data_IF_520523407003
#
_entry.id   IF_520523407003
#
_cell.length_a   1.000
_cell.length_b   1.000
_cell.length_c   1.000
_cell.angle_alpha   90.00
_cell.angle_beta   90.00
_cell.angle_gamma   90.00
#
_symmetry.space_group_name_H-M   'P 1'
#
loop_
_entity.id
_entity.type
_entity.pdbx_description
1 polymer ?
#
# COMPACT_ATOMS: atom_id res chain seq x y z
N UNK A 1 -4.02 1.67 9.38
CA UNK A 1 -3.85 0.96 10.42
C UNK A 1 -2.34 1.08 11.04
N UNK A 2 -1.44 1.80 10.11
CA UNK A 2 -0.29 2.01 10.30
C UNK A 2 0.63 3.46 10.32
N UNK A 3 -0.53 4.04 10.29
CA UNK A 3 0.17 6.16 10.38
C UNK A 3 -1.12 6.35 10.65
N UNK A 4 -0.94 7.19 11.47
CA UNK A 4 -2.31 8.18 11.61
C UNK A 4 -1.88 9.87 10.81
N UNK A 5 -1.82 9.44 9.24
CA UNK A 5 -1.71 10.64 8.78
C UNK A 5 -2.82 10.90 7.35
N UNK A 6 -3.64 11.89 7.43
CA UNK A 6 -4.28 12.37 6.61
C UNK A 6 -4.11 11.95 5.02
N UNK A 7 -4.39 11.14 4.51
CA UNK A 7 -4.39 10.66 2.94
C UNK A 7 -5.40 9.84 2.57
N UNK A 8 -6.27 10.43 1.75
CA UNK A 8 -7.19 9.55 1.09
C UNK A 8 -6.94 8.32 -0.13
N UNK A 9 -7.43 7.48 0.56
CA UNK A 9 -7.49 6.24 -0.30
C UNK A 9 -8.75 5.69 -0.98
N UNK A 10 -8.68 5.25 -1.94
CA UNK A 10 -10.09 4.38 -2.72
C UNK A 10 -10.29 2.72 -2.15
N UNK A 11 -8.62 2.83 -2.36
CA UNK A 11 -8.36 1.21 -2.06
C UNK A 11 -8.25 0.66 -1.04
N UNK A 12 -9.07 -0.80 -0.96
CA UNK A 12 -8.28 -1.46 -0.01
C UNK A 12 -7.29 -2.39 -0.28
N UNK A 13 -6.69 -2.76 -0.10
CA UNK A 13 -5.61 -3.61 -0.14
C UNK A 13 -5.21 -4.90 0.97
N UNK A 14 -5.00 -6.05 0.35
CA UNK A 14 -5.07 -7.03 1.30
C UNK A 14 -4.06 -8.31 0.92
N UNK A 15 -3.16 -8.58 1.38
CA UNK A 15 -2.46 -10.09 1.46
C UNK A 15 -2.59 -11.22 2.02
N UNK A 16 -2.50 -12.15 0.68
CA UNK A 16 -2.67 -13.61 1.39
C UNK A 16 -1.41 -14.19 1.30
N UNK A 17 -0.15 -14.29 2.29
CA UNK A 17 0.58 -14.93 2.23
C UNK A 17 0.79 -16.59 0.94
N UNK A 18 1.64 -16.11 0.25
CA UNK A 18 1.93 -17.36 -0.45
C UNK A 18 3.51 -17.34 -1.05
N UNK A 19 3.73 -18.68 -0.81
CA UNK A 19 5.91 -19.10 -1.83
C UNK A 19 5.63 -18.49 -3.01
N UNK A 20 7.07 -17.91 -3.49
CA UNK A 20 7.23 -17.29 -4.60
C UNK A 20 6.84 -17.87 -5.80
N UNK A 21 7.23 -19.39 -5.58
CA UNK A 21 7.37 -20.53 -6.58
C UNK A 21 5.77 -21.00 -6.56
N UNK A 22 4.82 -20.68 -5.82
CA UNK A 22 3.39 -21.38 -6.15
C UNK A 22 2.30 -21.02 -7.28
N UNK A 23 2.07 -22.35 -7.77
CA UNK A 23 1.65 -22.25 -8.68
C UNK A 23 0.53 -21.02 -8.94
N UNK A 24 0.05 -20.93 -10.39
CA UNK A 24 -0.83 -20.28 -10.13
C UNK A 24 -2.48 -21.07 -10.01
N UNK A 25 -2.49 -22.43 -10.15
CA UNK A 25 -3.35 -22.85 -9.84
C UNK A 25 -3.21 -23.24 -8.48
N UNK A 26 -2.57 -23.42 -7.24
CA UNK A 26 -2.40 -22.82 -5.55
C UNK A 26 -2.88 -21.37 -5.60
N UNK A 27 -2.68 -20.64 -6.18
CA UNK A 27 -3.00 -19.33 -5.83
C UNK A 27 -4.59 -18.79 -6.11
N UNK A 28 -5.21 -19.42 -7.51
CA UNK A 28 -6.62 -19.13 -7.70
C UNK A 28 -7.29 -20.16 -6.48
N UNK A 29 -6.80 -21.16 -6.35
CA UNK A 29 -7.26 -22.02 -4.91
C UNK A 29 -7.57 -21.01 -3.97
N UNK A 30 -6.59 -20.67 -3.42
CA UNK A 30 -6.49 -19.67 -2.08
C UNK A 30 -7.32 -18.32 -2.30
N UNK A 31 -7.60 -17.93 -3.57
CA UNK A 31 -8.26 -16.74 -3.71
C UNK A 31 -10.01 -17.15 -3.66
N UNK A 32 -10.25 -18.53 -3.79
CA UNK A 32 -11.61 -18.63 -4.12
C UNK A 32 -12.41 -18.02 -2.80
N UNK A 33 -12.64 -18.50 -2.04
CA UNK A 33 -13.17 -17.88 -0.25
C UNK A 33 -13.48 -16.33 -0.72
N UNK A 34 -12.48 -15.95 -0.92
CA UNK A 34 -12.44 -14.15 -0.87
C UNK A 34 -13.30 -14.17 -2.43
N UNK A 35 -13.20 -14.92 -3.73
CA UNK A 35 -14.43 -14.85 -4.54
C UNK A 35 -15.63 -14.93 -4.41
N UNK A 36 -15.85 -15.99 -3.85
CA UNK A 36 -17.41 -16.38 -3.20
C UNK A 36 -18.04 -15.14 -2.59
N UNK A 37 -17.01 -14.68 -1.55
CA UNK A 37 -17.65 -13.24 -0.14
C UNK A 37 -17.94 -12.06 -0.86
N UNK A 38 -16.77 -11.38 -2.07
CA UNK A 38 -16.21 -10.32 -3.06
C UNK A 38 -18.27 -10.64 -3.74
N UNK A 39 -18.62 -12.06 -4.44
CA UNK A 39 -20.09 -11.72 -5.08
C UNK A 39 -21.05 -12.20 -4.07
N UNK A 40 -21.09 -12.53 -2.96
CA UNK A 40 -21.98 -12.25 -2.06
C UNK A 40 -22.38 -11.39 -1.36
N UNK A 41 -21.34 -10.27 -1.31
CA UNK A 41 -21.52 -9.04 -0.75
C UNK A 41 -22.61 -8.24 -0.82
N UNK A 42 -23.44 -8.27 -2.20
CA UNK A 42 -24.48 -7.30 -2.53
C UNK A 42 -25.72 -7.90 -1.41
N UNK A 43 -25.71 -9.15 -1.63
CA UNK A 43 -27.10 -9.56 -0.66
C UNK A 43 -26.54 -9.68 1.33
N UNK A 44 -25.44 -9.61 1.22
CA UNK A 44 -25.37 -9.28 2.95
C UNK A 44 -25.59 -7.30 3.04
N UNK A 45 -24.83 -6.53 2.09
CA UNK A 45 -25.00 -4.96 2.58
C UNK A 45 -25.46 -4.75 0.69
N UNK A 46 -26.65 -3.99 1.20
CA UNK A 46 -27.71 -3.93 -0.01
C UNK A 46 -27.07 -2.45 -1.12
N UNK A 47 -25.99 -1.54 0.23
CA UNK A 47 -25.64 -0.39 -0.83
C UNK A 47 -24.60 -0.76 -1.84
N UNK A 48 -24.05 -2.00 -1.46
CA UNK A 48 -22.87 -2.35 -2.43
C UNK A 48 -23.58 -3.18 -3.62
N UNK A 49 -22.84 -2.82 -4.65
CA UNK A 49 -22.61 -3.64 -5.48
C UNK A 49 -21.57 -4.27 -6.46
N UNK A 50 -21.41 -5.61 -7.06
CA UNK A 50 -20.03 -6.05 -7.49
C UNK A 50 -20.24 -5.11 -9.15
N UNK A 51 -19.11 -4.24 -9.72
CA UNK A 51 -19.20 -3.99 -10.99
C UNK A 51 -17.97 -4.34 -11.32
N UNK A 52 -17.17 -4.84 -10.93
CA UNK A 52 -15.89 -6.03 -11.89
C UNK A 52 -15.95 -6.77 -10.48
N UNK A 53 -16.24 -8.19 -10.91
CA UNK A 53 -16.19 -9.62 -10.21
C UNK A 53 -14.28 -9.87 -9.41
N UNK A 54 -13.81 -10.56 -8.41
CA UNK A 54 -12.86 -10.48 -8.30
C UNK A 54 -12.09 -11.47 -9.47
N UNK A 55 -11.29 -10.94 -10.26
CA UNK A 55 -10.26 -11.37 -10.96
C UNK A 55 -9.23 -11.14 -11.12
N UNK A 56 -8.03 -12.83 -11.59
CA UNK A 56 -6.67 -12.53 -11.21
C UNK A 56 -6.05 -12.20 -12.43
N UNK A 57 -5.03 -11.40 -12.03
CA UNK A 57 -3.73 -10.81 -13.32
C UNK A 57 -2.38 -11.52 -13.02
N UNK A 58 -1.69 -10.87 -13.95
CA UNK A 58 -0.12 -11.11 -13.29
C UNK A 58 0.16 -13.22 -13.12
N UNK A 59 -0.39 -14.11 -13.83
CA UNK A 59 -0.47 -15.41 -13.10
C UNK A 59 -0.71 -15.62 -11.66
N UNK A 60 -2.25 -14.92 -11.87
CA UNK A 60 -2.43 -14.86 -10.16
C UNK A 60 -2.15 -14.59 -8.88
N UNK A 61 -0.90 -13.68 -8.86
CA UNK A 61 -0.32 -13.02 -8.10
C UNK A 61 -0.99 -11.90 -7.51
N UNK A 62 -1.99 -11.05 -8.31
CA UNK A 62 -2.76 -10.56 -7.57
C UNK A 62 -4.26 -10.44 -8.49
N UNK A 63 -5.07 -10.34 -7.38
CA UNK A 63 -6.63 -10.08 -7.73
C UNK A 63 -7.17 -8.66 -7.71
N UNK A 64 -8.34 -8.49 -8.32
CA UNK A 64 -8.07 -7.11 -8.58
C UNK A 64 -10.71 -6.92 -8.29
N UNK A 65 -10.86 -6.42 -8.21
CA UNK A 65 -12.36 -6.48 -8.15
C UNK A 65 -12.90 -4.81 -7.99
N UNK A 66 -14.14 -4.40 -7.93
CA UNK A 66 -14.45 -3.17 -7.75
C UNK A 66 -15.80 -3.17 -7.42
N UNK A 67 -16.00 -2.42 -6.42
CA UNK A 67 -17.21 -2.60 -5.92
C UNK A 67 -17.46 -0.78 -5.97
N UNK A 68 -19.10 -0.92 -6.54
CA UNK A 68 -19.84 0.21 -6.55
C UNK A 68 -20.97 0.40 -5.84
N UNK A 69 -20.91 1.58 -5.02
CA UNK A 69 -21.98 2.24 -4.32
C UNK A 69 -22.71 3.71 -4.63
N UNK A 70 -23.82 4.01 -4.07
CA UNK A 70 -23.81 5.27 -4.35
C UNK A 70 -24.23 6.27 -3.07
N UNK A 71 -22.92 6.66 -3.04
CA UNK A 71 -23.12 8.29 -1.94
C UNK A 71 -24.45 8.63 -1.31
N UNK A 72 -24.62 8.62 0.13
CA UNK A 72 -26.09 8.60 0.43
C UNK A 72 -26.44 10.15 0.77
N UNK A 73 -24.99 10.99 0.50
CA UNK A 73 -24.90 12.46 0.59
C UNK A 73 -25.10 12.74 -0.83
N UNK A 74 -24.39 12.54 -1.71
CA UNK A 74 -24.09 13.31 -3.06
C UNK A 74 -25.29 12.66 -4.19
N UNK A 75 -25.93 11.47 -4.19
CA UNK A 75 -26.20 10.64 -4.72
C UNK A 75 -25.37 10.05 -6.12
N UNK A 76 -23.99 10.28 -6.09
CA UNK A 76 -23.03 10.25 -7.05
C UNK A 76 -22.63 8.72 -6.93
N UNK A 77 -22.32 7.93 -7.79
CA UNK A 77 -21.80 6.49 -7.77
C UNK A 77 -20.53 6.39 -7.65
N UNK A 78 -20.11 6.17 -6.52
CA UNK A 78 -18.30 5.85 -5.94
C UNK A 78 -17.82 4.45 -6.63
N UNK A 79 -16.90 4.06 -6.14
CA UNK A 79 -16.33 2.77 -6.34
C UNK A 79 -15.18 2.58 -5.18
N UNK A 80 -15.24 1.77 -4.88
CA UNK A 80 -13.91 1.23 -4.17
C UNK A 80 -13.44 0.16 -4.51
N UNK A 81 -11.80 0.13 -5.01
CA UNK A 81 -11.20 -0.83 -5.24
C UNK A 81 -10.41 -1.78 -4.28
N UNK A 82 -10.75 -3.48 -4.34
CA UNK A 82 -10.31 -4.04 -3.84
C UNK A 82 -9.10 -5.05 -4.33
N UNK A 83 -8.03 -5.13 -3.71
CA UNK A 83 -6.92 -5.44 -4.39
C UNK A 83 -5.98 -6.49 -3.32
N UNK A 84 -5.47 -7.85 -3.77
CA UNK A 84 -5.29 -8.79 -3.36
C UNK A 84 -4.48 -8.88 -4.00
N UNK A 85 -2.77 -9.45 -3.18
CA UNK A 85 -2.04 -9.44 -3.30
C UNK A 85 -1.27 -11.33 -2.78
N UNK A 86 -0.94 -12.24 -3.81
CA UNK A 86 -0.04 -13.46 -3.39
C UNK A 86 0.68 -13.80 -4.34
N UNK A 87 2.28 -12.59 -4.34
CA UNK A 87 2.74 -13.00 -4.70
C UNK A 87 3.78 -13.05 -3.75
N UNK A 88 4.54 -13.30 -2.34
CA UNK A 88 5.21 -13.53 -1.99
C UNK A 88 4.80 -13.88 -0.44
N UNK A 89 5.53 -14.67 0.27
CA UNK A 89 5.74 -14.48 2.15
C UNK A 89 5.67 -13.91 3.01
N UNK A 90 4.98 -13.48 3.79
CA UNK A 90 5.21 -12.22 4.97
C UNK A 90 6.80 -12.70 5.02
N UNK A 91 7.22 -11.49 5.11
CA UNK A 91 9.00 -11.69 5.84
C UNK A 91 8.70 -11.26 7.44
N UNK A 92 7.92 -11.27 7.94
CA UNK A 92 8.14 -11.17 9.68
C UNK A 92 6.46 -11.46 10.36
N UNK A 93 6.33 -11.57 11.25
CA UNK A 93 4.93 -11.90 11.82
C UNK A 93 4.36 -11.13 11.52
N UNK A 94 2.76 -11.10 11.73
CA UNK A 94 1.60 -10.48 11.43
C UNK A 94 1.66 -10.51 12.67
N UNK A 95 0.49 -8.89 12.91
CA UNK A 95 0.11 -8.78 14.23
C UNK A 95 -1.42 -8.45 14.08
N UNK A 96 -1.79 -8.47 15.51
CA UNK A 96 -3.16 -7.68 15.40
C UNK A 96 -3.34 -6.20 15.48
N UNK A 97 -3.96 -5.28 14.08
CA UNK A 97 -3.95 -4.31 14.25
C UNK A 97 -5.66 -3.96 14.13
N UNK A 98 -5.93 -1.99 14.38
CA UNK A 98 -7.17 -1.57 14.10
C UNK A 98 -7.08 -0.89 13.51
N UNK A 99 -8.06 -1.46 12.25
CA UNK A 99 -8.61 -0.40 11.40
C UNK A 99 -9.33 0.71 12.04
N UNK A 100 -9.10 1.71 11.69
CA UNK A 100 -9.70 3.02 12.40
C UNK A 100 -10.50 3.66 11.65
N UNK A 101 -11.74 4.23 11.60
CA UNK A 101 -12.32 5.49 10.81
C UNK A 101 -11.75 6.90 11.12
N UNK A 102 -11.44 7.87 10.22
CA UNK A 102 -11.55 9.03 10.45
C UNK A 102 -12.51 10.02 10.33
N UNK A 103 -13.53 9.21 10.47
CA UNK A 103 -15.16 9.74 10.62
C UNK A 103 -15.41 9.94 11.89
N UNK A 104 -14.83 11.16 12.61
CA UNK A 104 -15.21 11.45 14.08
C UNK A 104 -16.37 12.40 14.42
N UNK A 105 -17.64 11.88 14.87
CA UNK A 105 -18.51 12.61 15.43
C UNK A 105 -18.17 14.12 15.81
N UNK A 106 -19.00 15.27 15.24
CA UNK A 106 -18.48 16.65 14.99
C UNK A 106 -18.42 17.45 16.65
N UNK A 107 -19.60 16.26 17.52
CA UNK A 107 -19.52 16.94 18.92
C UNK A 107 -19.03 16.85 19.95
N UNK A 108 -18.99 15.03 19.98
CA UNK A 108 -17.55 14.64 21.26
C UNK A 108 -16.06 14.34 20.43
N UNK A 109 -15.94 14.41 19.37
CA UNK A 109 -14.50 14.32 18.29
C UNK A 109 -14.82 12.81 18.73
N UNK A 110 -14.93 11.88 18.83
CA UNK A 110 -14.81 9.92 19.30
C UNK A 110 -15.08 9.67 17.24
N UNK A 111 -14.57 8.74 17.39
CA UNK A 111 -14.25 7.74 15.97
C UNK A 111 -15.84 7.47 15.90
N UNK A 112 -16.60 7.32 14.84
CA UNK A 112 -18.44 7.10 14.89
C UNK A 112 -18.25 5.60 14.57
N UNK A 113 -17.25 5.06 14.45
CA UNK A 113 -16.97 3.39 14.18
C UNK A 113 -16.57 2.67 15.29
N UNK A 114 -16.38 1.71 15.96
CA UNK A 114 -15.50 1.35 16.63
C UNK A 114 -14.07 0.74 15.83
N UNK A 115 -13.34 0.72 15.94
CA UNK A 115 -11.98 0.37 15.73
C UNK A 115 -12.54 -1.79 15.13
N UNK A 116 -12.20 -1.87 13.90
CA UNK A 116 -11.86 -3.20 13.24
C UNK A 116 -10.56 -4.08 14.27
N UNK A 117 -10.83 -4.92 14.56
CA UNK A 117 -9.09 -5.95 14.83
C UNK A 117 -9.24 -6.92 13.28
N UNK A 118 -7.80 -6.37 12.43
CA UNK A 118 -7.63 -7.25 11.59
C UNK A 118 -6.14 -7.92 11.64
N UNK A 119 -5.64 -8.92 11.08
CA UNK A 119 -4.50 -9.29 10.70
C UNK A 119 -3.46 -8.52 9.93
N UNK A 120 -2.97 -7.51 9.91
CA UNK A 120 -1.89 -6.89 9.72
C UNK A 120 -0.46 -7.14 9.54
N UNK A 121 0.02 -6.92 8.57
CA UNK A 121 1.39 -6.58 8.49
C UNK A 121 2.71 -6.40 8.83
N UNK A 122 3.80 -6.28 9.51
CA UNK A 122 3.89 -5.26 9.98
C UNK A 122 4.57 -3.74 9.81
N UNK A 123 4.41 -2.95 10.69
CA UNK A 123 4.60 -1.44 10.39
C UNK A 123 6.38 -1.49 9.76
N UNK A 124 7.02 -2.35 9.60
CA UNK A 124 8.52 -2.25 9.26
C UNK A 124 8.55 -3.04 7.65
N UNK A 125 7.73 -3.84 7.35
CA UNK A 125 7.64 -4.93 6.50
C UNK A 125 6.60 -3.80 5.26
N UNK A 126 5.73 -3.34 5.87
CA UNK A 126 4.62 -2.35 5.43
C UNK A 126 5.66 -1.14 4.86
N UNK A 127 6.46 -0.65 5.38
CA UNK A 127 7.39 1.03 4.91
C UNK A 127 8.30 -0.18 3.89
N UNK A 128 8.86 -1.35 4.10
CA UNK A 128 9.59 -2.55 2.99
C UNK A 128 8.88 -2.10 1.70
N UNK A 129 7.48 -2.73 1.91
CA UNK A 129 7.23 -2.43 0.93
C UNK A 129 6.59 -1.41 -0.17
N UNK A 130 6.90 -0.23 0.83
CA UNK A 130 6.47 1.05 0.10
C UNK A 130 7.89 1.66 -0.52
N UNK A 131 9.27 0.76 0.15
CA UNK A 131 10.51 1.37 -0.26
C UNK A 131 10.36 1.05 -1.65
N UNK A 132 10.16 -0.70 -1.87
CA UNK A 132 10.34 -1.30 -2.65
C UNK A 132 9.21 -0.87 -4.23
N UNK A 133 8.49 -0.46 -3.66
CA UNK A 133 7.53 -0.02 -4.34
C UNK A 133 8.07 1.61 -4.97
N UNK A 134 8.44 2.74 -4.69
CA UNK A 134 9.05 3.74 -5.09
C UNK A 134 10.46 3.33 -5.94
N UNK A 135 11.17 2.23 -5.46
CA UNK A 135 12.01 1.90 -6.18
C UNK A 135 11.89 0.78 -7.31
N UNK A 136 10.78 0.24 -7.74
CA UNK A 136 11.05 -0.59 -8.64
C UNK A 136 9.44 -0.84 -9.28
N UNK A 137 8.93 -0.17 -8.69
CA UNK A 137 7.11 -0.42 -9.52
C UNK A 137 7.46 0.51 -10.53
N UNK A 138 7.12 0.23 -12.29
CA UNK A 138 6.61 0.44 -13.29
C UNK A 138 6.65 1.66 -13.58
N UNK A 139 5.29 1.96 -13.26
CA UNK A 139 4.96 4.07 -12.80
C UNK A 139 5.07 3.96 -11.22
N UNK A 140 6.08 5.26 -11.46
CA UNK A 140 6.42 5.92 -9.97
C UNK A 140 5.17 6.61 -10.03
N UNK A 141 5.10 6.40 -8.33
CA UNK A 141 3.58 7.17 -7.92
C UNK A 141 4.76 8.25 -6.57
N UNK A 142 4.22 9.21 -6.74
CA UNK A 142 4.33 10.13 -5.80
C UNK A 142 3.73 9.67 -4.19
N UNK A 143 2.46 9.46 -4.54
CA UNK A 143 2.21 8.81 -2.86
C UNK A 143 3.01 8.17 -1.99
N UNK A 144 3.85 7.09 -2.41
CA UNK A 144 4.86 5.95 -2.41
C UNK A 144 5.76 7.23 -1.53
N UNK A 145 6.40 8.31 -2.12
CA UNK A 145 7.13 9.31 -1.87
C UNK A 145 6.74 10.16 -0.95
N UNK A 146 5.54 10.19 -0.65
CA UNK A 146 4.88 11.38 0.49
C UNK A 146 5.01 10.39 1.89
N UNK A 147 4.17 9.28 1.43
CA UNK A 147 4.06 8.11 2.60
C UNK A 147 5.71 7.88 3.53
N UNK A 148 6.59 7.86 2.14
CA UNK A 148 7.96 7.35 3.11
C UNK A 148 8.69 8.82 3.68
N UNK A 149 8.74 9.94 3.45
CA UNK A 149 8.66 11.51 3.88
C UNK A 149 8.16 11.25 4.78
N UNK A 150 6.55 11.44 5.48
CA UNK A 150 6.25 11.33 6.39
C UNK A 150 6.23 10.06 7.89
N UNK A 151 6.45 8.90 6.89
CA UNK A 151 6.87 8.09 8.22
C UNK A 151 8.02 8.43 8.62
N UNK A 152 9.43 8.74 8.22
CA UNK A 152 10.60 9.18 8.31
C UNK A 152 10.55 10.49 9.59
N UNK A 153 10.09 11.48 9.15
CA UNK A 153 9.78 12.53 9.50
C UNK A 153 8.61 13.15 10.82
N UNK A 154 7.36 12.03 10.50
CA UNK A 154 6.25 12.30 11.86
C UNK A 154 6.24 10.92 12.19
N UNK A 155 6.55 9.82 12.40
CA UNK A 155 6.22 8.35 12.60
C UNK A 155 8.04 8.03 12.82
N UNK A 156 8.83 8.63 12.70
CA UNK A 156 10.06 8.18 13.48
C UNK A 156 10.39 6.89 12.73
N UNK A 157 10.38 6.81 11.44
CA UNK A 157 11.13 5.42 10.63
C UNK A 157 12.62 5.62 10.58
N UNK A 158 13.19 4.99 11.00
CA UNK A 158 14.41 4.95 10.99
C UNK A 158 15.18 4.29 9.54
N UNK A 159 15.21 4.76 8.26
CA UNK A 159 15.33 4.80 7.33
C UNK A 159 16.76 3.57 7.03
N UNK A 160 17.74 4.38 7.75
CA UNK A 160 19.36 3.37 7.72
C UNK A 160 18.95 2.19 9.15
N UNK A 161 17.96 1.55 9.26
CA UNK A 161 17.65 0.48 10.21
C UNK A 161 18.02 -0.63 9.36
N UNK A 162 19.27 -1.76 9.76
CA UNK A 162 19.92 -2.28 8.72
C UNK A 162 18.20 -3.36 8.98
N UNK A 163 18.01 -3.82 9.97
CA UNK A 163 16.62 -4.63 9.53
C UNK A 163 15.45 -3.95 8.44
N UNK A 164 14.88 -3.00 8.28
CA UNK A 164 14.38 -2.52 7.74
C UNK A 164 15.51 -2.87 6.15
N UNK A 165 16.41 -1.93 6.00
CA UNK A 165 17.39 -2.31 4.74
C UNK A 165 16.78 -3.72 4.27
N UNK A 166 17.47 -4.24 5.16
CA UNK A 166 17.16 -5.88 4.90
C UNK A 166 15.88 -6.61 4.58
N UNK A 167 14.75 -6.22 4.86
CA UNK A 167 13.34 -6.39 4.14
C UNK A 167 13.60 -6.14 3.39
N UNK A 168 13.98 -4.69 2.75
CA UNK A 168 13.92 -4.17 1.45
C UNK A 168 14.36 -4.61 0.33
N UNK A 169 15.72 -5.14 0.80
CA UNK A 169 16.26 -6.23 -0.14
C UNK A 169 15.60 -7.58 -0.48
N UNK A 170 15.33 -7.88 0.76
CA UNK A 170 14.34 -9.18 0.46
C UNK A 170 12.90 -8.99 -0.36
N UNK A 171 12.17 -7.96 -0.25
CA UNK A 171 11.28 -7.53 -0.91
C UNK A 171 11.75 -7.11 -2.75
N UNK A 172 12.72 -6.70 -2.93
CA UNK A 172 13.54 -6.37 -4.12
C UNK A 172 13.71 -7.56 -5.01
N UNK A 173 13.99 -8.43 -4.06
CA UNK A 173 14.51 -9.67 -4.84
C UNK A 173 13.06 -10.46 -5.27
N UNK A 174 12.35 -10.30 -5.22
CA UNK A 174 10.97 -11.05 -5.06
C UNK A 174 10.53 -11.38 -6.64
N UNK A 175 10.49 -12.04 -7.23
CA UNK A 175 10.62 -12.23 -8.76
C UNK A 175 9.40 -11.87 -9.65
N UNK A 176 10.04 -11.29 -10.65
CA UNK A 176 9.04 -10.33 -11.54
C UNK A 176 8.62 -8.42 -10.75
N UNK A 177 9.86 -8.25 -9.93
CA UNK A 177 10.29 -6.44 -9.68
C UNK A 177 11.02 -6.12 -10.57
N UNK A 178 11.04 -4.97 -11.53
CA UNK A 178 12.03 -4.03 -12.09
C UNK A 178 12.65 -4.07 -11.31
N UNK A 179 14.08 -4.09 -11.56
CA UNK A 179 15.31 -3.45 -11.10
C UNK A 179 15.06 -2.26 -10.46
N UNK A 180 15.82 -1.87 -9.10
CA UNK A 180 15.63 -0.31 -8.80
C UNK A 180 15.83 0.80 -10.15
N UNK A 181 15.35 1.50 -9.57
CA UNK A 181 15.47 2.44 -10.72
C UNK A 181 15.02 4.26 -10.01
N UNK A 182 16.13 4.85 -10.08
CA UNK A 182 16.46 5.98 -9.08
C UNK A 182 16.86 7.13 -10.13
N UNK A 183 17.10 7.02 -11.35
CA UNK A 183 17.12 7.57 -12.61
C UNK A 183 16.93 8.80 -12.62
N UNK A 184 17.26 10.59 -13.08
CA UNK A 184 16.51 11.25 -12.73
C UNK A 184 15.66 11.73 -13.62
N UNK A 185 15.58 10.85 -14.87
CA UNK A 185 14.52 11.08 -15.62
C UNK A 185 13.32 10.23 -15.04
N UNK A 186 13.25 9.24 -14.27
CA UNK A 186 12.19 8.32 -13.77
C UNK A 186 11.97 9.57 -11.96
N UNK A 187 12.95 10.21 -11.56
CA UNK A 187 12.84 11.32 -10.72
C UNK A 187 11.88 12.47 -11.05
N UNK A 188 12.34 12.94 -12.28
CA UNK A 188 11.71 14.20 -12.63
C UNK A 188 10.51 14.11 -13.05
N UNK A 189 9.23 12.66 -12.99
CA UNK A 189 7.55 12.65 -13.06
C UNK A 189 7.52 13.21 -12.34
N UNK A 190 8.06 12.58 -10.70
CA UNK A 190 7.23 13.21 -9.26
C UNK A 190 7.14 14.66 -9.46
N UNK A 191 7.53 15.64 -9.88
CA UNK A 191 7.28 16.42 -10.09
C UNK A 191 5.84 17.39 -10.74
N UNK A 192 5.75 16.20 -12.00
CA UNK A 192 4.58 16.42 -12.51
C UNK A 192 3.47 16.04 -11.91
N UNK A 193 3.26 15.09 -10.71
CA UNK A 193 2.33 14.41 -10.39
C UNK A 193 1.57 15.24 -8.83
N UNK A 194 2.62 16.12 -8.95
CA UNK A 194 2.16 16.93 -7.18
C UNK A 194 1.16 17.30 -7.09
N UNK A 195 1.06 18.18 -8.03
CA UNK A 195 -0.84 19.41 -8.09
C UNK A 195 -1.38 18.04 -8.62
N UNK A 196 -1.60 17.39 -9.75
CA UNK A 196 -2.83 16.37 -10.00
C UNK A 196 -3.39 15.15 -9.20
N UNK A 197 -2.16 14.60 -8.73
CA UNK A 197 -2.22 13.50 -8.22
C UNK A 197 -2.28 12.99 -6.51
N UNK A 198 -0.73 14.37 -5.68
CA UNK A 198 -1.15 14.24 -4.81
C UNK A 198 -1.46 15.44 -3.88
N UNK A 199 -1.81 16.60 -4.44
CA UNK A 199 -2.53 17.62 -3.44
C UNK A 199 -4.14 17.14 -2.88
N UNK A 200 -4.79 16.87 -4.23
CA UNK A 200 -6.59 16.30 -4.20
C UNK A 200 -6.72 15.41 -2.77
N UNK A 201 -5.85 14.40 -2.81
CA UNK A 201 -5.92 13.64 -1.53
C UNK A 201 -5.35 13.69 -0.75
N UNK A 202 -4.60 14.98 0.02
CA UNK A 202 -4.24 15.70 1.28
C UNK A 202 -5.01 17.11 1.86
N UNK A 203 -4.80 17.41 2.82
CA UNK A 203 -5.54 18.39 3.78
C UNK A 203 -4.18 19.93 3.36
N UNK A 204 -4.87 20.87 2.75
CA UNK A 204 -4.16 22.08 2.31
C UNK A 204 -2.85 22.39 3.66
N UNK A 205 -2.61 21.62 4.51
CA UNK A 205 -1.72 21.79 5.51
C UNK A 205 -0.64 20.66 5.46
N UNK A 206 -0.85 19.38 5.18
CA UNK A 206 -0.04 18.55 4.78
C UNK A 206 0.64 18.27 3.22
N UNK A 207 0.13 19.01 2.84
CA UNK A 207 0.74 19.63 1.06
C UNK A 207 1.39 20.50 1.51
N UNK A 208 1.24 21.35 2.26
CA UNK A 208 2.42 22.35 2.09
C UNK A 208 3.64 22.14 3.16
N UNK A 209 3.20 20.95 4.23
CA UNK A 209 4.66 20.47 5.11
C UNK A 209 5.15 19.60 3.84
N UNK A 210 4.27 19.17 2.84
CA UNK A 210 5.67 18.08 1.79
C UNK A 210 6.63 18.50 1.03
N UNK A 211 7.88 17.92 1.47
CA UNK A 211 8.95 18.25 0.74
C UNK A 211 9.49 16.80 -0.26
N UNK A 212 9.14 17.36 -1.41
CA UNK A 212 9.45 16.32 -2.58
C UNK A 212 10.80 16.04 -2.49
N UNK A 213 12.03 16.94 -2.73
CA UNK A 213 13.14 16.76 -2.69
C UNK A 213 13.92 16.13 -1.57
N UNK A 214 13.18 16.10 -0.36
CA UNK A 214 13.81 15.41 0.80
C UNK A 214 13.29 13.99 1.03
N UNK A 215 12.22 13.78 -0.04
CA UNK A 215 11.69 12.35 -0.12
C UNK A 215 12.19 11.84 -0.82
N UNK A 216 12.96 12.47 -2.30
CA UNK A 216 13.59 11.58 -3.11
C UNK A 216 14.85 11.29 -2.42
N UNK A 217 15.45 12.39 -1.49
CA UNK A 217 17.04 11.96 -0.78
C UNK A 217 16.56 10.74 -0.01
N UNK A 218 15.62 10.30 0.76
CA UNK A 218 15.28 9.19 1.71
C UNK A 218 15.06 7.87 0.80
N UNK A 219 14.46 7.97 -0.30
CA UNK A 219 14.30 7.16 -1.19
C UNK A 219 15.94 6.88 -1.72
N UNK A 220 16.71 7.63 -2.89
CA UNK A 220 17.77 7.52 -2.95
C UNK A 220 19.09 6.66 -2.48
N UNK A 221 18.75 7.34 -1.06
CA UNK A 221 19.48 6.72 0.44
C UNK A 221 18.93 4.91 0.29
N UNK A 222 18.33 4.86 0.31
CA UNK A 222 18.38 3.80 0.66
C UNK A 222 18.15 2.56 -1.26
N UNK A 223 18.17 3.61 -1.83
CA UNK A 223 18.48 2.31 -3.25
C UNK A 223 20.10 2.32 -3.21
N UNK A 224 20.82 3.23 -2.84
CA UNK A 224 21.92 2.83 -2.19
C UNK A 224 22.54 2.12 -1.33
N UNK A 225 21.82 1.87 -0.22
CA UNK A 225 21.89 1.35 0.70
C UNK A 225 22.07 -0.19 0.51
N UNK A 226 20.70 -0.89 0.03
CA UNK A 226 20.32 -2.03 -0.83
C UNK A 226 21.17 -2.79 -1.99
N UNK A 227 21.76 -2.00 -2.65
CA UNK A 227 22.73 -1.88 -3.72
C UNK A 227 24.28 -2.45 -3.17
N UNK A 228 24.57 -2.10 -2.08
CA UNK A 228 26.23 -2.71 -1.22
C UNK A 228 25.57 -3.96 -1.21
N UNK A 229 27.10 -4.42 -1.25
CA UNK A 229 26.97 -6.38 -0.94
C UNK A 229 26.90 -6.03 0.61
N UNK A 230 26.71 -6.86 1.62
CA UNK A 230 26.59 -6.99 3.34
C UNK A 230 28.34 -7.36 2.99
N UNK A 231 29.23 -7.15 3.78
CA UNK A 231 30.37 -7.32 4.31
C UNK A 231 30.04 -8.80 4.79
N UNK A 232 30.82 -9.98 4.42
CA UNK A 232 30.25 -10.92 4.89
C UNK A 232 31.66 -10.93 6.28
N UNK A 233 30.23 -11.26 7.22
CA UNK A 233 30.99 -11.65 8.47
C UNK A 233 31.15 -13.55 7.89
N UNK A 234 32.15 -13.45 8.39
CA UNK A 234 32.64 -14.48 8.28
C UNK A 234 32.70 -15.55 9.79
#
# INVERSE_FOLDING_TARGET
VHAEFYRLSEDLDFVIPMPCDATRGARSQQAAGVKTAIAELPKRLELFRVVEPLAGTNRSMQYVAIIGYESPLSGHQDRIKVEIGLREPLLTPAFSGAARTILLDPLSGQPMIAPLALPCISRTEAFAEKFRAALSRREIAIRDFYDLDYAVHRLGLRSQDPALIGLVRRKLAVPGNDPADVSPVRLAMLRQQLEPQLKPVLRSKDFAEFDLERAIRIVVEMAERTSRAQPHHG
#
